data_IF_270434004874
#
_entry.id   IF_270434004874
#
_cell.length_a   1.000
_cell.length_b   1.000
_cell.length_c   1.000
_cell.angle_alpha   90.00
_cell.angle_beta   90.00
_cell.angle_gamma   90.00
#
_symmetry.space_group_name_H-M   'P 1'
#
loop_
_entity.id
_entity.type
_entity.pdbx_description
1 polymer ?
#
# COMPACT_ATOMS: atom_id res chain seq x y z
N UNK A 1 -12.55 1.56 -3.61
CA UNK A 1 -12.23 2.71 -3.22
C UNK A 1 -11.05 3.87 -3.12
N UNK A 2 -9.79 3.20 -2.65
CA UNK A 2 -9.12 3.88 -2.79
C UNK A 2 -8.31 4.31 -3.62
N UNK A 3 -8.18 2.37 -4.78
CA UNK A 3 -7.63 2.95 -5.93
C UNK A 3 -7.97 4.13 -6.64
N UNK A 4 -9.30 4.29 -6.25
CA UNK A 4 -9.99 5.87 -7.26
C UNK A 4 -9.56 6.93 -6.85
N UNK A 5 -8.53 7.30 -5.41
CA UNK A 5 -8.01 8.58 -5.37
C UNK A 5 -6.91 9.04 -6.51
N UNK A 6 -6.23 7.97 -6.75
CA UNK A 6 -4.72 7.93 -8.09
C UNK A 6 -5.74 7.55 -9.71
N UNK A 7 -7.06 6.95 -9.63
CA UNK A 7 -7.26 6.96 -11.17
C UNK A 7 -8.64 7.22 -11.02
N UNK A 8 -9.45 8.16 -10.70
CA UNK A 8 -10.60 9.22 -10.36
C UNK A 8 -11.15 9.39 -12.30
N UNK A 9 -9.83 9.70 -13.01
CA UNK A 9 -10.31 10.13 -14.40
C UNK A 9 -10.54 8.66 -14.90
N UNK A 10 -10.22 8.01 -14.99
CA UNK A 10 -10.33 6.83 -15.48
C UNK A 10 -10.30 5.34 -14.93
N UNK A 11 -11.87 5.43 -14.32
CA UNK A 11 -12.18 4.17 -13.48
C UNK A 11 -12.23 2.61 -14.04
N UNK A 12 -12.28 2.68 -15.78
CA UNK A 12 -12.05 1.25 -15.85
C UNK A 12 -10.67 0.84 -15.48
N UNK A 13 -9.45 1.52 -15.86
CA UNK A 13 -8.17 0.87 -15.15
C UNK A 13 -8.33 0.39 -14.00
N UNK A 14 -9.01 0.91 -13.05
CA UNK A 14 -9.43 0.03 -11.85
C UNK A 14 -9.98 -1.57 -12.01
N UNK A 15 -11.27 -1.31 -12.50
CA UNK A 15 -12.30 -2.39 -12.85
C UNK A 15 -10.78 -3.66 -13.59
N UNK A 16 -10.50 -3.13 -14.84
CA UNK A 16 -9.69 -3.98 -15.08
C UNK A 16 -8.35 -4.69 -14.62
N UNK A 17 -8.24 -3.77 -13.77
CA UNK A 17 -6.65 -4.43 -12.93
C UNK A 17 -7.31 -5.26 -11.28
N UNK A 18 -8.26 -5.22 -10.83
CA UNK A 18 -9.16 -6.37 -9.84
C UNK A 18 -8.37 -7.72 -10.29
N UNK A 19 -9.09 -8.38 -11.67
CA UNK A 19 -8.63 -9.33 -11.83
C UNK A 19 -7.09 -9.65 -12.18
N UNK A 20 -6.17 -8.55 -12.65
CA UNK A 20 -4.90 -9.03 -13.02
C UNK A 20 -4.14 -9.06 -11.69
N UNK A 21 -4.51 -8.40 -10.71
CA UNK A 21 -4.05 -8.46 -9.60
C UNK A 21 -4.55 -9.79 -8.53
N UNK A 22 -5.40 -10.54 -8.84
CA UNK A 22 -5.72 -11.49 -8.45
C UNK A 22 -4.77 -12.47 -8.88
N UNK A 23 -4.75 -12.72 -10.13
CA UNK A 23 -3.63 -13.28 -10.84
C UNK A 23 -2.29 -13.60 -10.50
N UNK A 24 -1.70 -11.99 -10.38
CA UNK A 24 -0.34 -11.97 -9.55
C UNK A 24 -0.21 -12.50 -8.34
N UNK A 25 -1.53 -12.73 -7.60
CA UNK A 25 -1.34 -13.11 -5.92
C UNK A 25 -1.46 -14.63 -6.27
N UNK A 26 -2.19 -15.23 -7.14
CA UNK A 26 -2.41 -16.95 -7.12
C UNK A 26 -0.55 -17.17 -7.72
N UNK A 27 -0.34 -16.62 -8.83
CA UNK A 27 0.86 -16.57 -9.45
C UNK A 27 2.15 -16.53 -8.55
N UNK A 28 2.44 -15.81 -7.26
CA UNK A 28 3.25 -15.78 -6.33
C UNK A 28 3.33 -17.03 -5.42
N UNK A 29 2.02 -17.71 -5.55
CA UNK A 29 1.62 -19.00 -4.63
C UNK A 29 0.81 -18.88 -3.68
N UNK A 30 0.28 -17.73 -3.33
CA UNK A 30 -0.65 -17.26 -2.49
C UNK A 30 -1.74 -18.27 -2.55
N UNK A 31 -1.96 -19.19 -1.68
CA UNK A 31 -3.24 -20.08 -1.92
C UNK A 31 -4.56 -20.11 -1.44
N UNK A 32 -5.72 -20.16 -2.22
CA UNK A 32 -7.08 -19.35 -1.90
C UNK A 32 -7.37 -20.35 -0.56
N UNK A 33 -7.37 -21.38 -0.30
CA UNK A 33 -7.75 -22.53 0.53
C UNK A 33 -7.03 -21.65 1.93
N UNK A 34 -6.06 -21.11 1.83
CA UNK A 34 -5.26 -20.77 3.27
C UNK A 34 -5.36 -19.23 3.75
N UNK A 35 -5.57 -18.16 2.70
CA UNK A 35 -5.97 -16.81 2.46
C UNK A 35 -7.09 -16.71 1.84
N UNK A 36 -7.46 -14.99 2.39
CA UNK A 36 -8.72 -14.40 2.14
C UNK A 36 -8.43 -13.37 1.19
N UNK A 37 -8.71 -13.77 0.02
CA UNK A 37 -8.47 -12.36 -1.37
C UNK A 37 -10.31 -11.26 -1.41
N UNK A 38 -9.82 -10.46 -1.86
CA UNK A 38 -11.35 -9.95 -1.41
C UNK A 38 -11.45 -8.58 -2.36
N UNK A 39 -12.41 -8.21 -2.81
CA UNK A 39 -12.45 -6.75 -3.51
C UNK A 39 -12.75 -5.78 -2.23
N UNK A 40 -12.05 -4.85 -2.02
CA UNK A 40 -12.30 -3.94 -0.82
C UNK A 40 -13.65 -3.19 -0.71
N UNK A 41 -14.02 -2.84 -2.21
CA UNK A 41 -15.33 -2.74 -2.06
C UNK A 41 -16.34 -3.69 -2.29
N UNK A 42 -16.16 -4.30 -1.76
CA UNK A 42 -17.21 -5.24 -1.81
C UNK A 42 -17.84 -5.87 0.01
N UNK A 43 -16.78 -4.90 0.85
CA UNK A 43 -16.80 -5.35 2.02
C UNK A 43 -17.52 -3.89 2.23
N UNK A 44 -18.28 -3.12 2.85
CA UNK A 44 -18.69 -1.90 2.61
C UNK A 44 -18.45 -1.73 4.63
N UNK A 45 -18.57 -2.30 5.09
CA UNK A 45 -18.34 -2.23 6.71
C UNK A 45 -16.26 -1.55 6.89
N UNK A 46 -15.84 -1.45 6.11
CA UNK A 46 -14.39 -0.76 6.02
C UNK A 46 -14.76 0.49 5.57
N UNK A 47 -15.57 1.04 4.59
CA UNK A 47 -16.14 2.13 4.32
C UNK A 47 -16.28 2.99 5.84
N UNK A 48 -17.78 2.29 6.36
CA UNK A 48 -18.39 2.75 7.60
C UNK A 48 -17.47 3.16 8.66
N UNK A 49 -16.42 1.75 9.18
CA UNK A 49 -15.44 1.77 9.90
C UNK A 49 -14.25 3.26 9.78
N UNK A 50 -13.99 3.23 8.53
CA UNK A 50 -13.48 4.34 8.23
C UNK A 50 -14.39 5.81 8.34
N UNK A 51 -15.50 6.09 8.32
CA UNK A 51 -16.66 7.30 8.65
C UNK A 51 -15.97 6.92 10.03
N UNK A 52 -16.01 6.01 10.68
CA UNK A 52 -16.27 6.29 12.26
C UNK A 52 -14.89 7.05 12.86
N UNK A 53 -13.82 6.11 12.09
CA UNK A 53 -12.56 6.77 12.54
C UNK A 53 -11.94 8.36 12.18
N UNK A 54 -12.64 8.89 11.29
CA UNK A 54 -12.31 10.13 10.98
C UNK A 54 -12.62 11.18 11.92
N UNK A 55 -13.84 10.81 13.11
CA UNK A 55 -13.88 11.58 14.12
C UNK A 55 -12.72 11.27 15.17
N UNK A 56 -12.29 10.66 15.15
CA UNK A 56 -10.86 10.04 15.80
C UNK A 56 -9.38 11.24 15.16
N UNK A 57 -9.61 11.80 13.91
CA UNK A 57 -8.34 12.02 13.63
C UNK A 57 -8.43 13.61 13.30
N UNK A 58 -7.90 14.46 13.58
CA UNK A 58 -7.60 15.76 12.96
C UNK A 58 -7.28 16.27 11.91
N UNK A 59 -7.68 17.09 11.04
CA UNK A 59 -6.63 17.29 9.72
C UNK A 59 -5.30 17.72 9.39
N UNK A 60 -5.03 18.57 10.91
CA UNK A 60 -3.81 18.70 11.28
C UNK A 60 -2.82 17.42 11.31
N UNK A 61 -3.13 16.43 12.31
CA UNK A 61 -2.64 15.04 12.04
C UNK A 61 -2.32 14.29 11.31
N UNK A 62 -2.99 14.53 10.20
CA UNK A 62 -2.91 13.81 8.35
C UNK A 62 -2.06 14.44 7.81
N UNK A 63 -2.36 16.50 7.74
CA UNK A 63 -0.94 17.15 7.67
C UNK A 63 0.31 16.82 7.86
N UNK A 64 0.26 16.39 9.06
CA UNK A 64 1.85 16.33 9.84
C UNK A 64 2.68 14.90 9.44
N UNK A 65 1.49 13.95 8.95
CA UNK A 65 2.31 12.40 8.79
C UNK A 65 3.37 12.98 7.64
N UNK A 66 4.49 12.18 7.41
CA UNK A 66 5.56 12.62 6.75
C UNK A 66 5.72 11.68 5.35
N UNK A 67 4.81 10.48 5.52
CA UNK A 67 4.56 10.08 4.05
C UNK A 67 3.56 10.77 3.73
N UNK A 68 2.35 11.19 3.93
CA UNK A 68 1.50 12.33 3.40
C UNK A 68 1.76 13.33 2.94
N UNK A 69 2.61 14.06 3.72
CA UNK A 69 3.16 15.33 3.74
C UNK A 69 4.46 15.41 2.49
N UNK A 70 5.01 14.09 2.25
CA UNK A 70 5.68 14.53 0.89
C UNK A 70 5.12 13.54 -0.35
N UNK A 71 4.13 12.90 -0.54
CA UNK A 71 3.12 12.71 -1.03
C UNK A 71 2.49 14.05 -1.79
N UNK A 72 1.98 15.01 -1.01
CA UNK A 72 1.07 16.21 -1.09
C UNK A 72 2.05 17.13 -1.71
N UNK A 73 3.77 17.02 -1.10
CA UNK A 73 4.35 17.87 -2.30
C UNK A 73 4.58 17.03 -3.44
N UNK A 74 5.12 15.55 -3.89
CA UNK A 74 5.41 14.73 -4.91
C UNK A 74 4.36 15.01 -6.00
N UNK A 75 2.98 15.07 -5.66
CA UNK A 75 1.71 15.28 -6.85
C UNK A 75 1.70 16.74 -6.93
N UNK A 76 1.68 17.83 -6.38
CA UNK A 76 2.11 19.21 -6.31
C UNK A 76 1.04 19.76 -6.04
N UNK A 77 0.12 18.86 -5.19
CA UNK A 77 -1.40 19.16 -4.70
C UNK A 77 -1.64 20.93 -3.98
N UNK A 78 -0.18 21.43 -3.64
CA UNK A 78 -0.58 22.81 -2.73
C UNK A 78 -1.46 22.93 -1.82
N UNK A 79 -2.29 24.07 -1.66
CA UNK A 79 -3.25 24.57 -1.13
C UNK A 79 -4.53 23.46 -1.45
N UNK A 80 -4.97 22.74 -2.85
CA UNK A 80 -5.69 21.96 -3.17
C UNK A 80 -5.47 20.57 -2.82
N UNK A 81 -6.00 20.34 -2.14
CA UNK A 81 -5.50 18.33 -1.67
C UNK A 81 -6.98 17.95 -1.88
N UNK A 82 -7.23 17.03 -2.55
CA UNK A 82 -8.44 16.35 -2.45
C UNK A 82 -8.63 15.64 -1.16
N UNK A 83 -10.25 15.70 -0.46
CA UNK A 83 -10.31 15.21 0.50
C UNK A 83 -9.93 13.70 0.40
N UNK A 84 -10.59 12.81 -0.42
CA UNK A 84 -10.23 11.24 -0.78
C UNK A 84 -8.90 10.95 -0.83
N UNK A 85 -7.83 12.11 -0.85
CA UNK A 85 -6.59 11.96 -0.97
C UNK A 85 -5.95 11.53 0.70
N UNK A 86 -6.48 13.30 1.46
CA UNK A 86 -6.29 13.03 2.56
C UNK A 86 -6.91 11.80 3.83
N UNK A 87 -7.92 11.27 3.01
CA UNK A 87 -8.59 10.41 3.71
C UNK A 87 -7.76 8.64 3.55
N UNK A 88 -7.44 8.88 2.89
CA UNK A 88 -6.63 7.28 2.44
C UNK A 88 -5.78 6.61 3.47
N UNK A 89 -5.20 7.43 4.67
CA UNK A 89 -4.36 6.87 6.09
C UNK A 89 -5.47 6.63 7.03
N UNK A 90 -6.71 6.77 6.93
CA UNK A 90 -7.93 6.62 7.61
C UNK A 90 -8.54 5.38 6.78
N UNK A 91 -8.61 5.16 5.94
CA UNK A 91 -9.25 4.08 5.34
C UNK A 91 -7.95 3.03 5.41
N UNK A 92 -6.42 3.36 4.87
CA UNK A 92 -6.12 2.03 5.03
C UNK A 92 -5.43 1.60 6.90
N UNK A 93 -6.08 2.41 7.67
CA UNK A 93 -6.22 2.35 9.24
C UNK A 93 -7.32 0.99 9.13
N UNK A 94 -8.59 1.58 8.83
CA UNK A 94 -9.81 0.47 8.78
C UNK A 94 -9.65 -0.92 8.19
N UNK A 95 -8.86 -0.99 6.77
CA UNK A 95 -8.06 -2.03 6.31
C UNK A 95 -7.39 -3.05 6.95
N UNK A 96 -6.54 -2.43 8.23
CA UNK A 96 -5.90 -3.38 8.73
C UNK A 96 -6.30 -3.73 10.30
N UNK A 97 -7.33 -2.65 10.80
CA UNK A 97 -8.25 -2.81 12.06
C UNK A 97 -9.31 -3.82 12.03
N UNK A 98 -9.94 -3.63 11.03
CA UNK A 98 -11.19 -4.83 10.63
C UNK A 98 -11.14 -6.14 10.87
N UNK A 99 -9.74 -6.81 10.18
CA UNK A 99 -9.63 -8.16 10.53
C UNK A 99 -8.44 -8.51 11.60
N UNK A 100 -8.34 -7.44 12.43
CA UNK A 100 -7.49 -7.53 13.79
C UNK A 100 -6.57 -8.14 13.22
N UNK A 101 -5.69 -7.56 12.24
CA UNK A 101 -4.52 -7.52 11.93
C UNK A 101 -3.48 -7.15 13.10
N UNK A 102 -2.36 -8.41 13.93
CA UNK A 102 -1.41 -8.10 14.77
C UNK A 102 -0.53 -7.57 14.00
N UNK A 103 0.08 -8.23 12.49
CA UNK A 103 1.39 -8.09 11.78
C UNK A 103 0.99 -7.33 10.31
N UNK A 104 1.77 -6.33 10.35
CA UNK A 104 1.41 -5.72 8.87
C UNK A 104 3.37 -5.62 8.55
N UNK A 105 3.51 -6.33 7.22
CA UNK A 105 4.32 -6.22 6.83
C UNK A 105 4.64 -5.61 5.91
N UNK A 106 5.43 -4.30 5.51
CA UNK A 106 5.42 -3.00 5.55
C UNK A 106 7.22 -2.01 4.56
N UNK A 107 6.95 -1.60 3.93
CA UNK A 107 8.65 -1.27 3.86
C UNK A 107 8.47 0.42 5.08
N UNK A 108 9.91 0.81 4.76
CA UNK A 108 10.07 1.91 6.17
C UNK A 108 9.18 3.18 6.01
N UNK A 109 8.98 3.20 4.27
CA UNK A 109 8.02 4.56 4.25
C UNK A 109 6.64 4.45 4.86
N UNK A 110 6.40 2.98 5.47
CA UNK A 110 4.45 3.37 5.63
C UNK A 110 4.81 3.12 7.22
N UNK A 111 5.89 3.40 7.97
CA UNK A 111 6.03 3.10 9.69
C UNK A 111 5.47 4.17 10.41
N UNK A 112 5.45 5.52 9.52
CA UNK A 112 4.50 6.55 10.34
C UNK A 112 2.49 6.19 9.79
N UNK A 113 2.18 5.39 8.84
CA UNK A 113 0.64 5.30 8.89
C UNK A 113 0.88 4.39 9.84
N UNK A 114 1.71 3.35 9.94
CA UNK A 114 1.61 2.34 10.76
C UNK A 114 1.25 2.80 12.28
N UNK A 115 2.16 3.64 12.12
CA UNK A 115 2.36 4.42 14.08
C UNK A 115 0.97 5.49 13.98
N UNK A 116 0.11 5.83 12.85
CA UNK A 116 -1.10 6.68 12.61
C UNK A 116 -2.10 5.73 13.12
N UNK A 117 -2.31 4.51 12.56
CA UNK A 117 -3.08 3.41 12.94
C UNK A 117 -2.89 3.04 14.66
N UNK A 118 -2.01 3.10 14.82
CA UNK A 118 -1.57 2.68 16.33
C UNK A 118 -2.41 3.59 17.10
N UNK A 119 -2.08 4.98 16.94
CA UNK A 119 -2.94 6.11 17.63
C UNK A 119 -4.50 6.21 17.53
N UNK A 120 -5.22 5.90 16.08
CA UNK A 120 -6.37 5.85 15.88
C UNK A 120 -6.71 4.43 17.19
N UNK A 121 -6.58 3.58 16.85
CA UNK A 121 -6.55 2.07 17.81
C UNK A 121 -6.72 2.74 19.50
N UNK A 122 -5.29 3.16 19.95
CA UNK A 122 -5.68 4.15 21.09
C UNK A 122 -6.82 4.49 21.44
N UNK A 123 -7.45 5.55 20.77
CA UNK A 123 -8.08 6.57 20.57
C UNK A 123 -9.88 5.85 21.06
N UNK A 124 -9.70 5.20 19.55
CA UNK A 124 -11.08 3.95 19.65
C UNK A 124 -10.95 3.24 21.30
N UNK A 125 -9.73 2.59 21.63
CA UNK A 125 -9.92 1.93 23.12
C UNK A 125 -10.22 2.39 23.72
N UNK A 126 -9.70 3.88 24.28
CA UNK A 126 -10.08 4.18 25.57
C UNK A 126 -11.79 5.17 25.40
N UNK A 127 -12.27 5.01 24.53
CA UNK A 127 -13.44 5.74 24.06
C UNK A 127 -14.77 4.46 24.51
N UNK A 128 -13.99 3.53 24.05
CA UNK A 128 -15.06 2.07 23.19
C UNK A 128 -14.77 0.90 24.17
N UNK A 129 -13.56 0.80 25.27
CA UNK A 129 -12.83 -0.08 25.72
C UNK A 129 -12.08 -0.85 24.31
N UNK A 130 -11.23 -1.94 24.95
CA UNK A 130 -10.20 -3.14 24.34
C UNK A 130 -10.90 -3.50 22.85
N UNK A 131 -11.55 -2.93 21.88
CA UNK A 131 -11.78 -4.05 21.30
C UNK A 131 -11.18 -4.09 19.70
N UNK A 132 -10.39 -2.69 19.20
CA UNK A 132 -9.37 -3.23 18.23
C UNK A 132 -7.81 -3.33 18.94
N UNK A 133 -6.92 -4.26 17.98
CA UNK A 133 -5.49 -4.73 17.81
C UNK A 133 -4.97 -3.22 17.60
N UNK A 134 -4.10 -3.19 17.95
CA UNK A 134 -3.18 -2.47 17.82
C UNK A 134 -1.88 -2.96 16.79
N UNK A 135 -1.88 -2.91 15.65
CA UNK A 135 -1.26 -3.90 14.70
C UNK A 135 0.67 -3.47 15.03
N UNK A 136 1.48 -4.39 14.88
CA UNK A 136 2.78 -3.52 14.53
C UNK A 136 3.51 -3.79 13.09
N UNK A 137 4.21 -3.20 12.90
CA UNK A 137 5.13 -3.50 11.85
C UNK A 137 6.01 -4.23 11.58
N UNK A 138 6.04 -5.12 10.39
CA UNK A 138 7.19 -5.65 10.02
C UNK A 138 7.63 -5.19 8.79
N UNK A 139 9.21 -4.50 8.60
CA UNK A 139 10.14 -4.68 8.10
C UNK A 139 11.07 -5.35 7.56
N UNK A 140 11.82 -5.08 6.27
CA UNK A 140 12.63 -5.99 6.03
C UNK A 140 13.69 -5.35 6.54
N UNK A 141 14.95 -6.61 6.89
CA UNK A 141 16.18 -6.35 7.63
C UNK A 141 17.46 -5.87 7.24
N UNK A 142 17.49 -6.26 5.82
CA UNK A 142 18.45 -6.15 4.66
C UNK A 142 18.06 -4.83 4.01
N UNK A 143 19.19 -4.06 3.63
CA UNK A 143 19.05 -3.12 2.30
C UNK A 143 18.79 -3.52 0.91
N UNK A 144 19.36 -4.80 0.72
CA UNK A 144 18.92 -5.69 -0.34
C UNK A 144 17.19 -5.89 -0.50
N UNK A 145 16.61 -6.43 0.72
CA UNK A 145 15.21 -6.47 0.99
C UNK A 145 13.96 -5.57 0.79
N UNK A 146 14.65 -3.93 1.65
CA UNK A 146 13.67 -2.98 1.46
C UNK A 146 14.51 -2.50 0.23
N UNK A 147 15.43 -3.13 -0.65
CA UNK A 147 15.10 -1.84 -2.19
C UNK A 147 15.92 -2.94 -3.13
N UNK A 148 14.97 -3.34 -3.92
CA UNK A 148 15.59 -4.08 -4.76
C UNK A 148 15.98 -3.58 -6.13
N UNK A 149 17.08 -3.53 -6.32
CA UNK A 149 18.07 -3.39 -8.08
C UNK A 149 17.27 -3.27 -9.04
N UNK A 150 16.94 -2.30 -9.58
CA UNK A 150 16.48 -2.28 -11.11
C UNK A 150 17.17 -3.21 -12.15
N UNK A 151 16.40 -3.99 -12.73
CA UNK A 151 17.19 -4.57 -13.80
C UNK A 151 18.38 -3.80 -14.70
N UNK A 152 18.70 -2.44 -14.85
CA UNK A 152 19.58 -2.01 -15.28
C UNK A 152 20.70 -1.72 -14.76
N UNK A 153 20.71 -2.41 -13.40
CA UNK A 153 21.92 -2.58 -12.44
C UNK A 153 22.65 -0.94 -11.77
N UNK A 154 21.47 -0.40 -11.89
CA UNK A 154 21.65 1.54 -11.65
C UNK A 154 20.80 1.96 -10.98
N UNK A 155 19.63 1.68 -10.77
CA UNK A 155 18.69 2.47 -10.36
C UNK A 155 17.78 1.41 -9.17
N UNK A 156 17.10 1.97 -8.73
CA UNK A 156 15.78 1.17 -7.70
C UNK A 156 14.84 0.50 -8.70
N UNK A 157 14.82 -0.58 -8.52
CA UNK A 157 13.44 -0.87 -9.02
C UNK A 157 12.51 -0.32 -9.45
N UNK A 158 11.98 0.27 -10.91
CA UNK A 158 10.67 1.22 -10.32
C UNK A 158 10.14 1.09 -11.77
N UNK A 159 8.23 0.74 -11.87
CA UNK A 159 7.88 0.78 -12.95
C UNK A 159 7.46 2.21 -13.93
N UNK A 160 7.85 3.31 -12.94
CA UNK A 160 8.11 4.38 -13.88
C UNK A 160 9.12 4.93 -15.00
N UNK A 161 10.37 3.60 -14.32
CA UNK A 161 11.95 4.17 -14.79
C UNK A 161 11.77 3.05 -15.99
N UNK A 162 10.71 2.13 -15.63
CA UNK A 162 11.08 0.63 -16.74
C UNK A 162 11.93 -0.32 -16.71
N UNK A 163 12.18 -0.56 -15.54
CA UNK A 163 13.43 -1.49 -15.20
C UNK A 163 13.38 -2.16 -13.75
N UNK A 164 11.85 -2.90 -13.99
CA UNK A 164 11.43 -4.24 -13.27
C UNK A 164 11.06 -4.96 -14.30
N UNK A 165 11.35 -6.06 -13.81
CA UNK A 165 10.09 -7.23 -13.77
C UNK A 165 8.55 -7.29 -13.71
N UNK A 166 7.95 -7.42 -14.44
CA UNK A 166 6.48 -7.77 -14.17
C UNK A 166 6.13 -9.14 -14.52
N UNK A 167 5.13 -9.40 -13.25
CA UNK A 167 4.74 -11.18 -13.19
C UNK A 167 3.88 -11.71 -14.84
N UNK A 168 3.50 -10.36 -15.79
CA UNK A 168 2.39 -10.51 -16.93
C UNK A 168 3.70 -10.62 -17.73
N UNK A 169 5.37 -10.35 -17.82
CA UNK A 169 6.36 -10.18 -18.45
C UNK A 169 6.10 -11.63 -19.80
N UNK A 170 6.00 -11.51 -20.49
CA UNK A 170 6.30 -13.03 -21.71
C UNK A 170 7.95 -13.26 -21.54
N UNK A 171 7.65 -14.79 -21.29
CA UNK A 171 8.79 -15.46 -21.54
C UNK A 171 10.18 -15.21 -21.99
N UNK A 172 10.30 -14.47 -23.29
CA UNK A 172 11.05 -14.07 -24.44
C UNK A 172 11.28 -12.47 -23.74
N UNK A 173 10.98 -11.94 -23.14
CA UNK A 173 10.94 -10.29 -22.84
C UNK A 173 11.61 -10.68 -21.33
N UNK A 174 11.22 -11.60 -20.54
CA UNK A 174 11.74 -12.15 -19.02
C UNK A 174 13.73 -12.47 -19.95
N UNK A 175 13.68 -13.57 -20.84
CA UNK A 175 14.76 -14.19 -21.06
C UNK A 175 15.73 -12.90 -21.51
N UNK A 176 15.20 -11.90 -22.30
CA UNK A 176 16.42 -10.88 -22.55
C UNK A 176 16.86 -9.88 -21.63
N UNK A 177 16.57 -10.05 -20.07
CA UNK A 177 16.80 -9.09 -19.06
C UNK A 177 17.78 -9.58 -18.55
N UNK A 178 18.36 -10.63 -18.09
CA UNK A 178 19.50 -11.68 -17.71
C UNK A 178 20.27 -11.18 -19.05
N UNK A 179 20.23 -11.37 -19.68
CA UNK A 179 21.27 -11.16 -20.99
C UNK A 179 22.05 -9.52 -21.68
N UNK A 180 21.07 -8.31 -20.14
CA UNK A 180 21.53 -7.56 -20.72
C UNK A 180 22.97 -7.41 -19.92
N UNK A 181 24.25 -6.77 -20.47
CA UNK A 181 25.44 -6.96 -19.93
C UNK A 181 25.70 -5.70 -18.68
N UNK A 182 24.75 -5.11 -18.27
CA UNK A 182 24.74 -4.13 -17.16
C UNK A 182 24.31 -5.00 -15.93
N UNK A 183 23.77 -6.17 -16.30
CA UNK A 183 23.41 -6.72 -15.14
C UNK A 183 24.88 -7.38 -14.29
N UNK A 184 25.83 -7.30 -14.24
CA UNK A 184 27.08 -8.03 -13.52
C UNK A 184 26.08 -8.69 -12.33
N UNK A 185 27.03 -10.06 -12.77
CA UNK A 185 26.07 -10.83 -11.16
C UNK A 185 27.52 -10.44 -10.07
N UNK A 186 26.66 -9.96 -9.12
CA UNK A 186 26.87 -9.90 -7.69
C UNK A 186 26.95 -10.68 -7.20
N UNK A 187 27.86 -12.03 -6.77
CA UNK A 187 28.32 -12.80 -6.06
C UNK A 187 28.46 -12.46 -4.82
#
# INVERSE_FOLDING_TARGET
>A
AQALTDNFDNPSKVRDNVIEVALDYMSIGLDPNKINIFIQSEVSALTELTYYYTNLVTLARLQRNPTVKNEIKFRGFDNNIPVGFLNYPISQTADITAFKANIVPVGEDQLPMIEQAREIVRSFNNIYGNVLVEPEAIIPQSEMESRLPGTDGKAKMSKSIGNCIYLSDEPNEIKRIPNNPKIKKTH
#
